data_IF_644360834583
#
_entry.id   IF_644360834583
#
_cell.length_a   1.000
_cell.length_b   1.000
_cell.length_c   1.000
_cell.angle_alpha   90.00
_cell.angle_beta   90.00
_cell.angle_gamma   90.00
#
_symmetry.space_group_name_H-M   'P 1'
#
loop_
_entity.id
_entity.type
_entity.pdbx_description
1 polymer ?
#
# COMPACT_ATOMS: atom_id res chain seq x y z
N UNK A 1 -13.07 2.59 17.47
CA UNK A 1 -12.45 2.92 18.78
C UNK A 1 -12.22 2.12 19.92
N UNK A 2 -12.53 1.18 20.47
CA UNK A 2 -12.17 -0.15 21.13
C UNK A 2 -10.69 -0.90 21.04
N UNK A 3 -9.86 -0.39 20.17
CA UNK A 3 -8.43 -0.78 19.47
C UNK A 3 -8.89 -2.48 18.46
N UNK A 4 -10.09 -2.75 18.57
CA UNK A 4 -9.88 -3.82 17.71
C UNK A 4 -9.38 -4.10 16.16
N UNK A 5 -8.79 -3.96 15.85
CA UNK A 5 -8.07 -3.90 14.29
C UNK A 5 -9.05 -4.87 13.39
N UNK A 6 -9.31 -4.13 12.35
CA UNK A 6 -10.30 -5.16 10.98
C UNK A 6 -9.55 -4.42 10.30
N UNK A 7 -8.83 -5.56 9.56
CA UNK A 7 -8.31 -5.56 8.03
C UNK A 7 -9.51 -5.68 7.03
N UNK A 8 -9.66 -5.14 6.11
CA UNK A 8 -10.23 -4.77 4.85
C UNK A 8 -9.59 -4.94 3.54
N UNK A 9 -10.12 -5.79 2.25
CA UNK A 9 -9.32 -5.44 0.80
C UNK A 9 -11.12 -5.78 0.56
N UNK A 10 -11.08 -5.12 -0.37
CA UNK A 10 -12.47 -4.94 -1.14
C UNK A 10 -11.89 -5.15 -2.94
N UNK A 11 -12.76 -5.92 -3.47
CA UNK A 11 -12.34 -6.23 -5.49
C UNK A 11 -11.24 -6.79 -5.53
N UNK A 12 -10.57 -7.54 -4.62
CA UNK A 12 -9.94 -8.75 -4.77
C UNK A 12 -10.47 -10.13 -5.89
N UNK A 13 -11.72 -10.13 -4.89
CA UNK A 13 -13.03 -11.40 -6.00
C UNK A 13 -13.24 -10.59 -7.36
N UNK A 14 -13.68 -11.11 -8.16
CA UNK A 14 -14.20 -11.11 -9.48
C UNK A 14 -15.59 -10.80 -9.38
N UNK A 15 -16.23 -11.19 -8.35
CA UNK A 15 -17.92 -10.98 -8.05
C UNK A 15 -17.45 -9.52 -7.24
N UNK A 16 -16.62 -9.50 -6.31
CA UNK A 16 -16.94 -7.74 -5.78
C UNK A 16 -16.92 -6.45 -6.59
N UNK A 17 -17.74 -5.31 -6.13
CA UNK A 17 -17.10 -4.21 -7.32
C UNK A 17 -15.81 -3.71 -6.94
N UNK A 18 -15.60 -2.96 -7.81
CA UNK A 18 -13.95 -2.16 -8.05
C UNK A 18 -14.97 -0.60 -7.38
N UNK A 19 -13.55 0.08 -7.50
CA UNK A 19 -14.30 1.56 -7.59
C UNK A 19 -13.35 2.62 -8.85
N UNK A 20 -13.45 3.55 -9.20
CA UNK A 20 -12.77 4.33 -10.15
C UNK A 20 -12.47 5.80 -9.86
N UNK A 21 -11.66 6.08 -10.34
CA UNK A 21 -11.22 7.78 -10.58
C UNK A 21 -11.53 7.97 -11.94
N UNK A 22 -12.56 9.15 -11.61
CA UNK A 22 -12.68 9.66 -12.67
C UNK A 22 -12.14 10.61 -13.38
N UNK A 23 -12.12 10.71 -15.04
CA UNK A 23 -11.35 12.10 -15.18
C UNK A 23 -12.01 12.61 -16.64
N UNK A 24 -11.62 13.86 -17.24
CA UNK A 24 -12.77 14.92 -17.61
C UNK A 24 -12.57 14.12 -19.18
N UNK A 25 -13.40 14.26 -19.94
CA UNK A 25 -13.61 13.80 -21.35
C UNK A 25 -12.50 15.04 -22.17
N UNK A 26 -11.53 14.68 -23.60
CA UNK A 26 -10.64 15.50 -23.69
C UNK A 26 -11.25 16.92 -24.29
N UNK A 27 -11.84 16.86 -24.67
CA UNK A 27 -12.80 18.51 -24.69
C UNK A 27 -13.40 19.54 -23.60
N UNK A 28 -13.12 18.68 -22.67
CA UNK A 28 -13.63 19.36 -20.87
C UNK A 28 -12.12 19.35 -20.59
N UNK A 29 -10.88 18.47 -20.91
CA UNK A 29 -9.93 18.78 -20.20
C UNK A 29 -8.93 19.74 -20.53
N UNK A 30 -9.48 20.60 -21.36
CA UNK A 30 -8.37 21.79 -21.79
C UNK A 30 -7.66 22.51 -21.29
N UNK A 31 -7.83 22.81 -20.13
CA UNK A 31 -7.09 23.11 -18.97
C UNK A 31 -5.97 22.25 -18.25
N UNK A 32 -6.41 20.88 -18.01
CA UNK A 32 -5.66 19.97 -17.54
C UNK A 32 -4.25 19.57 -18.69
N UNK A 33 -4.68 19.52 -19.57
CA UNK A 33 -3.76 19.21 -20.71
C UNK A 33 -3.23 19.97 -21.70
N UNK A 34 -3.00 21.02 -21.25
CA UNK A 34 -1.96 22.40 -21.27
C UNK A 34 -0.92 22.59 -19.99
N UNK A 35 -0.61 21.24 -18.95
CA UNK A 35 -0.29 21.63 -18.08
C UNK A 35 0.70 20.78 -18.18
N UNK A 36 2.15 21.04 -17.71
CA UNK A 36 3.20 20.24 -18.16
C UNK A 36 2.54 18.74 -17.17
N UNK A 37 3.26 17.52 -18.01
CA UNK A 37 3.02 16.30 -17.18
C UNK A 37 3.13 15.90 -15.95
N UNK A 38 3.82 16.30 -15.36
CA UNK A 38 4.62 16.40 -13.85
C UNK A 38 3.17 16.93 -12.79
N UNK A 39 2.46 18.08 -13.23
CA UNK A 39 1.69 19.18 -13.32
C UNK A 39 -0.03 18.82 -12.75
N UNK A 40 -0.33 17.54 -14.76
CA UNK A 40 -1.27 17.30 -15.06
C UNK A 40 -2.39 16.86 -14.14
N UNK A 41 -2.11 15.59 -13.43
CA UNK A 41 -3.16 14.92 -12.38
C UNK A 41 -2.40 15.52 -11.14
N UNK A 42 -3.23 16.51 -10.47
CA UNK A 42 -2.99 16.48 -8.37
C UNK A 42 -3.16 16.16 -7.84
N UNK A 43 -2.51 15.10 -6.97
CA UNK A 43 -3.34 13.95 -6.13
C UNK A 43 -4.12 14.16 -5.35
N UNK A 44 -4.80 15.50 -4.87
CA UNK A 44 -5.57 16.06 -4.11
C UNK A 44 -7.08 15.91 -5.15
N UNK A 45 -6.87 15.59 -6.42
CA UNK A 45 -7.91 15.83 -7.57
C UNK A 45 -8.54 14.54 -7.79
N UNK A 46 -7.49 13.30 -7.30
CA UNK A 46 -8.14 11.92 -7.29
C UNK A 46 -8.61 11.04 -6.71
N UNK A 47 -10.31 11.91 -6.50
CA UNK A 47 -11.45 11.37 -6.18
C UNK A 47 -11.86 10.47 -6.26
N UNK A 48 -11.86 9.39 -5.52
CA UNK A 48 -12.73 7.97 -6.08
C UNK A 48 -14.10 7.86 -5.95
N UNK A 49 -15.29 7.16 -6.74
CA UNK A 49 -16.35 6.83 -6.86
C UNK A 49 -16.52 6.08 -5.81
N UNK A 50 -17.48 5.94 -4.38
CA UNK A 50 -17.96 4.70 -3.74
C UNK A 50 -19.10 4.37 -4.00
N UNK A 51 -19.76 5.18 -5.05
CA UNK A 51 -20.88 4.87 -4.77
C UNK A 51 -21.98 6.23 -5.29
N UNK A 52 -23.26 6.00 -6.13
CA UNK A 52 -23.87 6.64 -6.10
C UNK A 52 -25.59 6.80 -6.15
N UNK A 53 -26.05 5.79 -4.91
CA UNK A 53 -27.37 5.36 -4.85
C UNK A 53 -27.53 5.59 -3.43
N UNK A 54 -28.55 6.50 -3.22
CA UNK A 54 -29.00 7.15 -2.08
C UNK A 54 -29.78 5.84 -0.92
N UNK A 55 -29.71 6.25 0.11
CA UNK A 55 -30.38 4.89 1.35
C UNK A 55 -31.36 4.87 1.13
N UNK A 56 -31.82 6.07 0.86
CA UNK A 56 -33.31 6.65 0.56
C UNK A 56 -34.13 7.20 -0.22
N UNK A 57 -34.89 6.77 -1.32
CA UNK A 57 -34.49 7.76 -2.60
C UNK A 57 -36.04 8.72 -2.41
N UNK A 58 -37.02 8.42 -1.49
CA UNK A 58 -37.74 9.40 -1.57
C UNK A 58 -37.67 10.35 -0.32
N UNK A 59 -36.56 10.81 0.58
CA UNK A 59 -36.08 11.38 2.13
C UNK A 59 -35.71 12.62 1.33
N UNK A 60 -35.79 13.71 1.93
CA UNK A 60 -35.44 14.76 1.50
C UNK A 60 -34.14 14.99 2.00
N UNK A 61 -33.54 14.27 3.06
CA UNK A 61 -32.06 14.44 3.96
C UNK A 61 -30.73 14.43 3.01
N UNK A 62 -30.28 15.01 3.69
CA UNK A 62 -28.98 15.36 2.86
C UNK A 62 -27.75 13.81 3.22
N UNK A 63 -26.50 14.26 2.24
CA UNK A 63 -25.72 13.25 2.77
C UNK A 63 -26.43 11.39 2.51
N UNK A 64 -27.66 11.02 1.73
CA UNK A 64 -27.89 9.84 1.62
C UNK A 64 -26.91 8.62 0.74
N UNK A 65 -26.22 9.24 -0.31
CA UNK A 65 -25.27 8.47 -0.60
C UNK A 65 -24.01 7.64 0.64
N UNK A 66 -23.59 8.95 0.98
CA UNK A 66 -22.74 8.50 2.18
C UNK A 66 -23.26 7.66 3.01
N UNK A 67 -24.34 7.69 3.31
CA UNK A 67 -25.33 7.28 4.21
C UNK A 67 -25.34 5.55 4.07
N UNK A 68 -25.63 5.32 2.99
CA UNK A 68 -25.64 3.93 2.09
C UNK A 68 -24.69 3.17 2.02
N UNK A 69 -23.60 3.96 1.34
CA UNK A 69 -22.29 3.19 1.39
C UNK A 69 -21.51 3.01 3.18
N UNK A 70 -21.86 3.89 4.29
CA UNK A 70 -21.42 3.89 5.55
C UNK A 70 -22.47 2.19 5.89
N UNK A 71 -23.92 2.47 5.61
CA UNK A 71 -24.58 1.37 6.20
C UNK A 71 -24.18 0.00 5.51
N UNK A 72 -23.57 -0.33 4.20
CA UNK A 72 -22.85 -1.46 3.42
C UNK A 72 -22.06 -1.84 4.29
N UNK A 73 -21.03 -0.29 4.68
CA UNK A 73 -19.87 -1.26 5.21
C UNK A 73 -20.07 -1.80 6.84
N UNK A 74 -20.80 -0.96 7.37
CA UNK A 74 -21.25 -1.33 8.74
C UNK A 74 -22.22 -2.76 8.75
N UNK A 75 -22.80 -3.17 7.33
CA UNK A 75 -23.74 -4.54 7.77
C UNK A 75 -22.22 -5.90 7.72
N UNK A 76 -21.32 -4.79 6.88
CA UNK A 76 -20.59 -6.46 6.21
C UNK A 76 -19.33 -6.52 6.92
N UNK A 77 -18.79 -4.84 7.70
CA UNK A 77 -17.62 -5.23 8.45
C UNK A 77 -17.68 -4.42 9.54
N UNK A 78 -19.00 -4.12 10.47
CA UNK A 78 -19.48 -3.45 11.43
C UNK A 78 -18.71 -2.04 11.88
N UNK A 79 -17.93 -1.52 11.15
CA UNK A 79 -17.51 0.00 10.89
C UNK A 79 -18.57 0.72 11.07
N UNK A 80 -18.27 2.09 11.71
CA UNK A 80 -18.82 3.54 11.41
C UNK A 80 -17.71 4.57 11.02
N UNK A 81 -18.57 5.44 11.09
CA UNK A 81 -17.62 6.75 10.15
C UNK A 81 -16.71 7.30 11.19
N UNK A 82 -16.84 7.18 12.91
CA UNK A 82 -15.71 7.44 13.76
C UNK A 82 -14.45 6.73 13.50
N UNK A 83 -14.68 5.24 12.56
CA UNK A 83 -13.37 4.81 13.11
C UNK A 83 -12.44 4.74 11.68
N UNK A 84 -13.07 6.21 11.01
CA UNK A 84 -12.22 6.55 9.47
C UNK A 84 -11.10 7.40 10.55
N UNK A 85 -11.33 7.84 11.52
CA UNK A 85 -10.12 8.79 12.19
C UNK A 85 -9.05 7.74 12.55
N UNK A 86 -8.90 6.80 12.53
CA UNK A 86 -7.72 5.72 12.76
C UNK A 86 -7.68 4.63 11.37
N UNK A 87 -8.49 5.03 10.56
CA UNK A 87 -8.06 3.95 8.88
C UNK A 87 -6.82 4.56 8.35
N UNK A 88 -6.37 3.29 7.81
CA UNK A 88 -5.45 3.51 6.70
C UNK A 88 -6.21 3.18 5.60
N UNK A 89 -6.27 3.92 4.33
CA UNK A 89 -6.96 3.67 3.26
C UNK A 89 -5.69 3.32 1.93
N UNK A 90 -5.84 2.24 1.36
CA UNK A 90 -4.95 2.45 0.17
C UNK A 90 -5.95 1.98 -1.12
N UNK A 91 -5.25 1.99 -2.29
CA UNK A 91 -6.11 2.57 -3.35
C UNK A 91 -5.21 2.05 -4.73
N UNK A 92 -5.40 0.81 -4.82
CA UNK A 92 -4.88 0.04 -5.80
C UNK A 92 -5.22 -0.48 -6.78
N UNK A 93 -4.59 -0.22 -7.81
CA UNK A 93 -5.04 -1.17 -9.51
C UNK A 93 -5.72 -2.68 -8.99
N UNK A 94 -6.80 -2.89 -9.52
CA UNK A 94 -7.25 -4.07 -9.40
C UNK A 94 -7.49 -4.98 -10.40
N UNK A 95 -6.70 -4.88 -11.48
CA UNK A 95 -6.35 -5.66 -12.58
C UNK A 95 -5.90 -6.62 -11.84
N UNK A 96 -5.60 -7.90 -12.32
CA UNK A 96 -4.89 -9.13 -12.22
C UNK A 96 -3.32 -9.16 -12.99
N UNK A 97 -2.34 -10.15 -12.70
CA UNK A 97 -1.33 -9.97 -13.49
C UNK A 97 -1.58 -11.13 -14.32
N UNK A 98 -0.84 -10.74 -15.91
CA UNK A 98 -1.48 -11.21 -16.87
C UNK A 98 -0.09 -11.49 -17.64
N UNK A 99 0.22 -12.58 -18.63
CA UNK A 99 1.16 -12.52 -19.44
C UNK A 99 1.27 -11.67 -20.80
N UNK A 100 2.24 -10.98 -21.27
CA UNK A 100 2.50 -9.59 -21.93
C UNK A 100 3.10 -10.59 -23.37
N UNK A 101 3.16 -9.66 -24.51
CA UNK A 101 3.78 -10.57 -25.43
C UNK A 101 2.88 -11.33 -26.39
N UNK A 102 3.11 -11.52 -27.85
CA UNK A 102 2.31 -13.19 -28.27
C UNK A 102 3.43 -14.32 -27.66
N UNK A 103 4.57 -14.34 -27.48
CA UNK A 103 5.68 -15.40 -26.90
C UNK A 103 5.44 -15.51 -25.18
N UNK A 104 4.26 -14.39 -24.78
CA UNK A 104 3.98 -14.56 -23.00
C UNK A 104 5.44 -14.99 -22.68
N UNK A 105 6.34 -14.08 -22.76
CA UNK A 105 7.71 -13.99 -22.19
C UNK A 105 7.56 -12.93 -21.34
N UNK A 106 7.04 -12.14 -20.88
CA UNK A 106 6.51 -10.99 -19.82
C UNK A 106 5.71 -11.75 -18.90
N UNK A 107 5.50 -10.87 -17.38
CA UNK A 107 4.27 -10.57 -16.89
C UNK A 107 3.98 -9.49 -16.62
N UNK A 108 2.92 -9.02 -16.83
CA UNK A 108 2.54 -7.85 -16.04
C UNK A 108 1.80 -7.60 -14.75
N UNK A 109 1.79 -7.16 -14.19
CA UNK A 109 0.93 -7.20 -13.04
C UNK A 109 1.67 -5.78 -11.72
N UNK A 110 0.58 -5.34 -11.33
CA UNK A 110 1.06 -3.97 -10.16
C UNK A 110 1.97 -4.72 -8.89
N UNK A 111 2.81 -4.13 -8.64
CA UNK A 111 3.47 -4.56 -7.61
C UNK A 111 5.01 -5.14 -7.90
N UNK A 112 5.04 -5.05 -8.77
CA UNK A 112 6.67 -5.99 -9.42
C UNK A 112 7.90 -5.33 -8.47
N UNK A 113 7.55 -3.62 -8.67
CA UNK A 113 8.30 -3.34 -7.67
C UNK A 113 8.02 -2.77 -6.47
N UNK A 114 8.42 -3.06 -5.28
CA UNK A 114 9.88 -4.13 -5.56
C UNK A 114 9.46 -5.24 -4.31
N UNK A 115 7.93 -6.23 -5.48
CA UNK A 115 7.86 -7.35 -4.74
C UNK A 115 8.79 -8.08 -5.29
N UNK A 116 9.39 -8.18 -6.63
CA UNK A 116 10.51 -9.01 -6.94
C UNK A 116 11.71 -9.39 -6.26
N UNK A 117 11.98 -7.87 -5.26
CA UNK A 117 13.40 -8.07 -4.87
C UNK A 117 12.74 -8.95 -3.31
N UNK A 118 11.71 -8.37 -2.86
CA UNK A 118 11.12 -8.34 -1.71
C UNK A 118 11.55 -10.10 -1.84
N UNK A 119 10.16 -11.04 -2.06
CA UNK A 119 10.22 -12.00 -2.27
C UNK A 119 11.08 -12.92 -2.17
N UNK A 120 12.26 -12.99 -2.94
CA UNK A 120 13.35 -13.57 -2.54
C UNK A 120 14.14 -13.11 -1.35
N UNK A 121 14.31 -11.74 -1.19
CA UNK A 121 14.93 -12.01 0.17
C UNK A 121 14.26 -12.94 1.42
N UNK A 122 13.06 -12.65 1.33
CA UNK A 122 12.19 -13.53 2.55
C UNK A 122 12.72 -14.89 2.37
N UNK A 123 12.49 -15.23 1.06
CA UNK A 123 13.00 -17.21 0.65
C UNK A 123 14.20 -17.28 0.97
N UNK A 124 15.03 -16.54 0.77
CA UNK A 124 16.84 -16.67 1.45
C UNK A 124 16.87 -16.27 2.81
N UNK A 125 16.06 -15.77 3.40
CA UNK A 125 16.18 -15.72 5.24
C UNK A 125 15.40 -17.15 5.51
N UNK A 126 14.29 -17.33 4.73
CA UNK A 126 13.62 -19.01 5.45
C UNK A 126 14.51 -20.21 5.05
N UNK A 127 15.51 -19.89 3.73
CA UNK A 127 16.05 -20.91 3.44
C UNK A 127 17.28 -21.58 4.37
N UNK A 128 17.68 -20.33 5.07
CA UNK A 128 19.02 -20.32 6.20
C UNK A 128 18.17 -21.54 6.97
N UNK A 129 19.55 -22.51 7.02
CA UNK A 129 18.78 -23.38 8.69
C UNK A 129 19.93 -23.23 9.42
N UNK A 130 20.65 -23.04 9.18
CA UNK A 130 22.16 -23.11 10.82
C UNK A 130 23.29 -21.59 10.13
N UNK A 131 22.58 -20.29 10.56
CA UNK A 131 23.82 -19.00 9.82
C UNK A 131 24.35 -19.06 11.24
N UNK A 132 25.73 -19.13 10.52
CA UNK A 132 26.88 -18.50 11.57
C UNK A 132 26.79 -17.34 12.08
N UNK A 133 26.21 -16.40 11.63
CA UNK A 133 25.84 -14.57 12.53
C UNK A 133 24.24 -14.90 11.85
N UNK A 134 23.77 -14.21 13.07
CA UNK A 134 22.15 -13.17 13.20
C UNK A 134 22.31 -12.57 11.52
N UNK A 135 20.58 -13.18 10.86
CA UNK A 135 20.33 -12.94 9.85
C UNK A 135 19.27 -12.18 10.00
N UNK A 136 18.84 -10.77 9.53
CA UNK A 136 17.58 -10.12 9.49
C UNK A 136 17.32 -10.01 8.49
N UNK A 137 16.28 -10.31 7.92
CA UNK A 137 15.21 -9.59 6.40
C UNK A 137 14.47 -8.76 6.93
N UNK A 138 14.80 -7.22 6.29
CA UNK A 138 14.05 -6.07 6.82
C UNK A 138 13.13 -5.69 5.52
N UNK A 139 11.86 -6.05 5.08
CA UNK A 139 10.98 -5.02 4.44
C UNK A 139 10.41 -3.83 4.86
N UNK A 140 10.61 -2.40 4.06
CA UNK A 140 10.46 -1.37 4.11
C UNK A 140 8.78 -0.85 3.21
N UNK A 141 8.04 0.01 3.48
CA UNK A 141 7.27 0.61 2.99
C UNK A 141 7.84 1.87 2.65
N UNK A 142 6.60 2.45 1.45
CA UNK A 142 7.03 4.15 1.23
C UNK A 142 8.07 4.67 0.54
N UNK A 143 8.65 3.50 0.12
CA UNK A 143 10.16 4.06 -1.10
C UNK A 143 9.48 4.83 -1.96
N UNK A 144 8.31 4.54 -3.09
CA UNK A 144 7.89 5.56 -4.04
C UNK A 144 7.80 7.01 -3.15
N UNK A 145 6.93 7.46 -1.92
CA UNK A 145 6.87 8.68 -1.51
C UNK A 145 8.53 9.18 -0.94
N UNK A 146 9.70 8.61 -0.62
CA UNK A 146 10.52 9.16 -0.11
C UNK A 146 10.85 8.17 1.01
N UNK A 147 10.58 6.93 1.77
CA UNK A 147 10.76 6.27 2.25
C UNK A 147 9.93 6.97 3.88
N UNK A 148 9.51 7.75 4.33
CA UNK A 148 8.92 8.72 5.33
C UNK A 148 8.03 7.48 5.80
N UNK A 149 7.33 8.04 7.39
CA UNK A 149 6.64 7.55 8.29
C UNK A 149 7.37 6.67 8.95
N UNK A 150 6.48 5.98 10.24
CA UNK A 150 7.31 4.89 11.22
C UNK A 150 7.18 3.19 10.34
N UNK A 151 7.20 3.27 9.34
CA UNK A 151 7.28 1.93 8.05
C UNK A 151 8.06 1.93 7.25
N UNK A 152 8.53 3.29 6.92
CA UNK A 152 9.44 3.15 6.20
C UNK A 152 10.99 3.15 6.09
N UNK A 153 12.11 3.53 5.25
CA UNK A 153 13.28 3.11 5.70
C UNK A 153 13.90 4.08 6.53
N UNK A 154 13.44 5.37 6.79
CA UNK A 154 14.05 6.47 7.35
C UNK A 154 13.53 6.15 8.97
N UNK A 155 12.67 4.87 9.76
CA UNK A 155 12.13 5.27 10.86
C UNK A 155 13.55 4.83 11.80
N UNK A 156 13.29 4.61 12.87
CA UNK A 156 14.21 4.44 13.78
C UNK A 156 13.85 2.89 14.43
N UNK A 157 12.69 2.83 13.53
CA UNK A 157 12.50 1.39 13.61
C UNK A 157 13.43 -0.30 13.86
N UNK A 158 14.08 -0.39 12.84
CA UNK A 158 15.30 -1.25 12.90
C UNK A 158 16.31 -0.96 13.47
N UNK A 159 16.80 0.08 13.84
CA UNK A 159 17.94 0.69 15.23
C UNK A 159 17.09 0.10 16.35
N UNK A 160 15.80 0.44 16.54
CA UNK A 160 15.88 -0.31 17.92
C UNK A 160 15.46 -1.57 18.24
N UNK A 161 15.50 -2.09 16.99
CA UNK A 161 14.81 -3.39 17.41
C UNK A 161 16.69 -4.27 17.64
N UNK A 162 17.31 -3.86 16.68
CA UNK A 162 18.94 -4.02 17.14
C UNK A 162 19.24 -3.99 18.18
N UNK A 163 19.07 -2.50 18.78
CA UNK A 163 19.47 -2.40 20.23
C UNK A 163 18.79 -3.18 20.89
N UNK A 164 17.95 -3.58 21.18
CA UNK A 164 16.99 -4.24 22.01
C UNK A 164 17.27 -6.03 21.76
N UNK A 165 17.41 -6.30 20.76
CA UNK A 165 18.42 -7.61 20.27
C UNK A 165 20.10 -7.40 21.58
N UNK A 166 20.65 -6.67 20.67
CA UNK A 166 21.75 -6.61 21.17
C UNK A 166 22.34 -6.59 22.81
N UNK A 167 20.90 -6.03 23.43
CA UNK A 167 21.04 -5.86 25.08
C UNK A 167 20.11 -7.26 25.57
N UNK A 168 19.59 -8.03 24.60
CA UNK A 168 19.50 -9.05 25.52
C UNK A 168 20.87 -10.16 26.16
N UNK A 169 21.73 -9.73 24.91
CA UNK A 169 23.07 -10.47 25.07
C UNK A 169 23.97 -10.27 25.32
N UNK A 170 23.57 -8.72 26.26
CA UNK A 170 24.88 -8.61 26.77
C UNK A 170 25.78 -7.27 25.52
N UNK A 171 25.21 -6.83 24.79
CA UNK A 171 26.14 -6.58 23.73
C UNK A 171 25.77 -5.11 23.15
N UNK A 172 26.92 -3.95 23.02
CA UNK A 172 26.49 -2.72 22.72
C UNK A 172 25.78 -2.46 21.25
N UNK A 173 24.42 -1.87 20.91
CA UNK A 173 24.01 -1.89 19.94
C UNK A 173 24.82 -1.51 18.64
N UNK A 174 25.50 0.20 19.08
CA UNK A 174 25.96 0.40 18.26
C UNK A 174 27.48 -0.53 17.69
N UNK A 175 28.16 -0.89 18.28
CA UNK A 175 29.08 -2.07 18.08
C UNK A 175 28.39 -3.17 17.00
N UNK A 176 27.23 -3.79 17.20
CA UNK A 176 26.27 -4.53 16.24
C UNK A 176 26.56 -3.69 14.53
N UNK A 177 25.69 -2.71 14.89
CA UNK A 177 25.60 -1.73 13.38
C UNK A 177 26.88 -1.97 12.79
N UNK A 178 27.92 -1.45 13.18
CA UNK A 178 28.98 -0.75 12.72
C UNK A 178 29.57 -2.27 12.30
N UNK A 179 29.79 -3.51 12.76
CA UNK A 179 30.41 -4.89 12.29
C UNK A 179 29.03 -5.17 10.88
N UNK A 180 27.81 -5.12 11.30
CA UNK A 180 26.61 -5.69 10.09
C UNK A 180 27.31 -5.20 9.01
N UNK A 181 26.97 -6.28 8.17
CA UNK A 181 26.34 -5.98 6.83
C UNK A 181 25.27 -5.95 6.04
N UNK A 182 25.15 -5.15 4.99
CA UNK A 182 23.73 -4.67 4.91
C UNK A 182 23.97 -4.86 2.99
N UNK A 183 22.52 -5.96 2.68
CA UNK A 183 22.36 -5.76 1.51
C UNK A 183 20.93 -5.05 0.87
N UNK A 184 21.40 -3.99 0.24
CA UNK A 184 19.68 -3.33 -0.23
C UNK A 184 19.25 -3.95 -1.77
N UNK A 185 18.55 -4.57 -1.86
CA UNK A 185 17.47 -4.59 -2.93
C UNK A 185 16.20 -3.77 -3.40
N UNK A 186 16.30 -3.49 -4.48
CA UNK A 186 15.10 -2.65 -5.25
C UNK A 186 15.22 -2.87 -6.76
N UNK A 187 14.07 -3.12 -7.29
CA UNK A 187 13.78 -2.51 -8.65
C UNK A 187 14.49 -1.72 -9.59
N UNK A 188 15.36 -1.79 -10.54
CA UNK A 188 15.85 -0.96 -11.59
C UNK A 188 15.22 -1.18 -13.09
N UNK A 189 14.35 -0.30 -13.51
CA UNK A 189 13.57 -0.20 -15.11
C UNK A 189 15.06 0.13 -15.76
N UNK A 190 15.60 -0.87 -16.24
CA UNK A 190 16.24 -0.30 -17.75
C UNK A 190 15.58 0.15 -19.00
N UNK A 191 15.02 0.54 -19.43
CA UNK A 191 14.35 1.29 -20.89
C UNK A 191 15.51 1.09 -21.61
#
# INVERSE_FOLDING_TARGET
LDGTRVDICWGDDENESCFCITDLLPHLAREQASKPMAKAIEGENLNVILGSRPYDADSDEKDLVKLNVMAVLNEKYGICEGDFLSAELCLIPSFKSRDIGFDRSMIGGYGHDDKVCAYPAVMAALDVEMPEQTCITYLTDKEETGSDGNTGMQSDFLRFFIYDLAKQDGVDGYRVLSKSTCLSADCKCRI
#
